data_IF_107798689629
#
_entry.id   IF_107798689629
#
_cell.length_a   1.000
_cell.length_b   1.000
_cell.length_c   1.000
_cell.angle_alpha   90.00
_cell.angle_beta   90.00
_cell.angle_gamma   90.00
#
_symmetry.space_group_name_H-M   'P 1'
#
loop_
_entity.id
_entity.type
_entity.pdbx_description
1 polymer ?
#
# COMPACT_ATOMS: atom_id res chain seq x y z
N UNK A 1 -40.25 23.94 38.97
CA UNK A 1 -39.93 23.19 38.06
C UNK A 1 -38.98 22.16 38.18
N UNK A 2 -39.11 20.97 38.98
CA UNK A 2 -38.37 20.01 38.89
C UNK A 2 -38.54 19.45 37.16
N UNK A 3 -37.68 18.81 36.98
CA UNK A 3 -37.26 17.86 36.74
C UNK A 3 -36.08 16.61 36.47
N UNK A 4 -35.13 16.12 36.94
CA UNK A 4 -34.26 15.13 36.71
C UNK A 4 -34.29 14.39 36.12
N UNK A 5 -33.34 13.41 35.21
CA UNK A 5 -33.22 12.19 35.46
C UNK A 5 -31.72 12.13 34.28
N UNK A 6 -31.18 10.96 34.91
CA UNK A 6 -29.95 10.39 34.07
C UNK A 6 -29.93 9.84 33.31
N UNK A 7 -28.85 9.39 31.86
CA UNK A 7 -28.56 8.33 32.30
C UNK A 7 -28.63 7.39 30.59
N UNK A 8 -27.08 7.13 29.96
CA UNK A 8 -26.85 5.85 29.58
C UNK A 8 -27.67 5.80 27.89
N UNK A 9 -26.29 5.16 27.14
CA UNK A 9 -26.47 4.00 26.22
C UNK A 9 -26.07 4.56 24.59
N UNK A 10 -25.12 4.12 23.72
CA UNK A 10 -24.41 3.74 22.65
C UNK A 10 -25.86 4.37 21.52
N UNK A 11 -24.77 5.01 21.07
CA UNK A 11 -24.71 4.92 19.47
C UNK A 11 -23.62 4.03 18.97
N UNK A 12 -24.18 2.66 18.03
CA UNK A 12 -23.69 1.76 17.13
C UNK A 12 -23.48 2.38 16.40
N UNK A 13 -23.45 3.09 15.49
CA UNK A 13 -23.30 3.84 14.21
C UNK A 13 -22.89 2.72 13.50
N UNK A 14 -23.55 2.35 12.68
CA UNK A 14 -23.69 0.84 11.47
C UNK A 14 -22.26 1.13 10.90
N UNK A 15 -21.12 0.75 10.88
CA UNK A 15 -20.10 0.46 9.47
C UNK A 15 -20.90 -0.24 8.77
N UNK A 16 -21.34 -0.49 7.45
CA UNK A 16 -21.40 -0.65 6.63
C UNK A 16 -20.31 -1.46 5.76
N UNK A 17 -20.47 -2.66 5.76
CA UNK A 17 -19.90 -3.99 5.11
C UNK A 17 -19.92 -3.13 3.77
N UNK A 18 -19.21 -2.37 3.26
CA UNK A 18 -19.08 -2.47 1.52
C UNK A 18 -18.26 -3.61 1.14
N UNK A 19 -18.87 -4.40 0.77
CA UNK A 19 -18.51 -5.93 -0.04
C UNK A 19 -18.15 -5.14 -1.51
N UNK A 20 -17.39 -4.85 -2.32
CA UNK A 20 -16.96 -4.27 -2.94
C UNK A 20 -15.81 -5.95 -3.60
N UNK A 21 -16.82 -6.82 -4.58
CA UNK A 21 -16.57 -7.65 -5.39
C UNK A 21 -14.93 -7.26 -5.94
N UNK A 22 -13.81 -7.89 -5.27
CA UNK A 22 -12.70 -7.58 -6.16
C UNK A 22 -12.45 -8.35 -7.37
N UNK A 23 -12.80 -8.32 -8.62
CA UNK A 23 -12.35 -8.38 -10.02
C UNK A 23 -10.76 -8.01 -10.20
N UNK A 24 -9.95 -9.22 -10.28
CA UNK A 24 -8.48 -9.27 -9.79
C UNK A 24 -8.16 -7.87 -10.98
N UNK A 25 -7.43 -6.95 -10.52
CA UNK A 25 -7.04 -5.67 -11.25
C UNK A 25 -5.60 -6.00 -11.80
N UNK A 26 -5.68 -5.92 -12.81
CA UNK A 26 -3.86 -5.97 -13.50
C UNK A 26 -2.98 -5.74 -12.71
N UNK A 27 -1.84 -6.23 -12.47
CA UNK A 27 -0.59 -5.78 -11.67
C UNK A 27 -0.30 -4.04 -11.71
N UNK A 28 -0.43 -3.91 -13.09
CA UNK A 28 -0.19 -2.12 -13.62
C UNK A 28 -0.99 -0.95 -12.67
N UNK A 29 -1.96 -1.44 -11.82
CA UNK A 29 -2.61 -0.81 -11.30
C UNK A 29 -2.24 -0.75 -10.03
N UNK A 30 -1.52 -1.55 -9.58
CA UNK A 30 -1.08 -1.03 -8.20
C UNK A 30 0.23 -0.44 -8.12
N UNK A 31 0.89 -0.11 -9.00
CA UNK A 31 2.17 0.45 -9.41
C UNK A 31 1.68 1.98 -9.83
N UNK A 32 0.60 2.30 -10.50
CA UNK A 32 0.21 3.82 -10.21
C UNK A 32 -0.82 4.00 -9.73
N UNK A 33 -1.67 3.46 -8.86
CA UNK A 33 -2.39 4.23 -7.99
C UNK A 33 -2.22 3.64 -6.47
N UNK A 34 -1.86 2.64 -6.11
CA UNK A 34 -1.17 2.45 -4.86
C UNK A 34 0.14 2.81 -4.03
N UNK A 35 1.14 3.06 -5.06
CA UNK A 35 1.71 3.29 -5.10
C UNK A 35 2.16 5.13 -4.81
N UNK A 36 1.20 6.28 -5.12
CA UNK A 36 1.36 7.56 -4.95
C UNK A 36 0.93 7.50 -3.53
N UNK A 37 -0.53 6.37 -3.46
CA UNK A 37 -0.98 6.94 -2.37
C UNK A 37 -0.28 6.26 -1.10
N UNK A 38 0.42 5.30 -1.16
CA UNK A 38 1.18 5.22 0.44
C UNK A 38 2.05 6.20 0.33
N UNK A 39 2.87 6.59 -0.74
CA UNK A 39 3.71 8.33 -0.08
C UNK A 39 2.61 8.82 0.17
N UNK A 40 1.38 9.55 -0.29
CA UNK A 40 0.73 10.63 0.21
C UNK A 40 0.46 10.43 1.49
N UNK A 41 -0.02 9.10 1.72
CA UNK A 41 -0.36 8.31 3.57
C UNK A 41 0.78 8.33 4.35
N UNK A 42 1.98 8.14 3.78
CA UNK A 42 3.30 8.41 4.52
C UNK A 42 3.46 9.81 4.76
N UNK A 43 3.43 10.51 3.77
CA UNK A 43 3.55 12.16 4.35
C UNK A 43 2.67 12.59 4.80
N UNK A 44 1.49 12.47 4.84
CA UNK A 44 0.15 12.66 5.85
C UNK A 44 0.59 12.07 6.92
N UNK A 45 1.23 10.82 7.44
CA UNK A 45 1.30 10.59 8.81
C UNK A 45 2.63 11.19 9.27
N UNK A 46 3.96 11.16 8.42
CA UNK A 46 4.33 12.13 8.96
C UNK A 46 4.41 12.94 9.51
N UNK A 47 3.52 14.28 8.46
CA UNK A 47 3.18 15.80 9.12
C UNK A 47 2.66 15.52 10.29
N UNK A 48 1.19 14.47 10.36
CA UNK A 48 0.50 13.97 12.13
C UNK A 48 1.51 13.75 12.82
N UNK A 49 2.37 12.89 12.57
CA UNK A 49 3.60 12.70 13.66
C UNK A 49 3.96 14.29 14.10
N UNK A 50 4.36 14.84 13.10
CA UNK A 50 5.52 16.28 13.72
C UNK A 50 4.38 17.30 14.37
N UNK A 51 2.66 17.28 14.08
CA UNK A 51 1.97 17.65 14.96
C UNK A 51 1.81 17.19 16.28
N UNK A 52 1.66 15.44 16.30
CA UNK A 52 1.13 15.14 17.71
C UNK A 52 2.47 15.68 18.44
N UNK A 53 4.09 15.54 18.31
CA UNK A 53 5.10 16.05 18.96
C UNK A 53 4.84 17.88 19.24
N UNK A 54 4.40 18.45 18.19
CA UNK A 54 3.77 19.84 18.92
C UNK A 54 2.85 20.11 19.81
N UNK A 55 1.76 18.78 19.55
CA UNK A 55 0.78 18.35 20.77
C UNK A 55 1.48 18.06 22.23
N UNK A 56 2.39 17.15 22.25
CA UNK A 56 2.71 17.05 23.47
C UNK A 56 3.86 18.09 24.33
N UNK A 57 4.58 18.60 23.21
CA UNK A 57 4.97 19.99 23.79
C UNK A 57 4.10 21.11 24.74
N UNK A 58 2.74 20.93 25.02
CA UNK A 58 1.65 21.40 25.01
C UNK A 58 1.56 20.72 27.11
N UNK A 59 2.19 19.53 27.10
CA UNK A 59 2.32 19.43 28.51
C UNK A 59 3.52 19.81 29.10
N UNK A 60 4.61 19.58 28.28
CA UNK A 60 5.63 20.61 29.04
C UNK A 60 5.38 22.28 29.54
N UNK A 61 4.54 22.58 28.41
CA UNK A 61 3.91 23.95 28.51
C UNK A 61 2.95 24.32 29.97
N UNK A 62 2.31 23.55 30.17
CA UNK A 62 1.11 23.36 31.43
C UNK A 62 2.31 23.43 32.69
N UNK A 63 3.24 22.14 32.67
CA UNK A 63 4.46 22.46 34.03
C UNK A 63 5.01 23.86 33.96
N UNK A 64 5.55 24.35 33.22
CA UNK A 64 5.83 25.74 32.52
C UNK A 64 4.80 26.61 33.80
N UNK A 65 3.41 26.65 33.39
CA UNK A 65 1.98 27.40 33.91
C UNK A 65 2.45 27.78 35.42
N UNK A 66 2.48 26.28 35.92
CA UNK A 66 3.07 26.19 37.70
C UNK A 66 4.29 27.02 37.82
N UNK A 67 5.22 26.84 37.84
CA UNK A 67 6.17 27.52 37.92
C UNK A 67 6.70 28.76 37.53
N UNK A 68 5.79 29.60 36.52
CA UNK A 68 5.48 31.04 36.07
C UNK A 68 5.21 31.46 37.33
N UNK A 69 4.35 31.55 38.29
CA UNK A 69 4.14 32.23 39.50
C UNK A 69 5.17 32.20 40.37
N UNK A 70 5.98 31.52 40.29
CA UNK A 70 7.22 31.03 41.68
C UNK A 70 7.79 32.12 40.99
N UNK A 71 8.18 31.87 39.93
CA UNK A 71 9.81 32.47 39.35
C UNK A 71 9.19 34.21 39.39
N UNK A 72 7.44 34.19 38.76
CA UNK A 72 7.04 36.27 38.99
C UNK A 72 7.42 36.53 39.98
N UNK A 73 7.06 35.79 41.39
CA UNK A 73 7.27 35.98 42.79
C UNK A 73 8.73 36.46 42.95
N UNK A 74 9.94 35.48 42.84
CA UNK A 74 11.17 35.68 43.19
C UNK A 74 11.45 37.25 42.40
N UNK A 75 11.15 37.00 40.78
CA UNK A 75 11.34 38.36 40.13
C UNK A 75 10.76 39.51 40.75
N UNK A 76 9.62 39.73 40.78
CA UNK A 76 9.17 40.78 41.62
C UNK A 76 10.04 41.47 42.68
N UNK A 77 10.32 40.12 43.91
CA UNK A 77 10.51 40.85 45.38
C UNK A 77 12.37 41.15 44.83
N UNK A 78 13.08 40.77 43.42
CA UNK A 78 14.43 41.34 43.31
C UNK A 78 14.13 42.94 42.77
N UNK A 79 12.82 42.51 41.38
CA UNK A 79 12.96 44.07 41.15
C UNK A 79 12.37 44.90 42.08
N UNK A 80 11.50 44.88 43.16
CA UNK A 80 11.36 45.81 44.46
C UNK A 80 12.72 46.48 45.06
N UNK A 81 13.55 45.51 45.37
CA UNK A 81 14.76 45.88 45.96
C UNK A 81 15.51 46.66 44.83
N UNK A 82 15.68 46.44 43.85
CA UNK A 82 15.95 46.63 42.82
C UNK A 82 15.52 48.48 42.36
N UNK A 83 14.79 48.67 42.43
CA UNK A 83 14.01 50.02 41.93
C UNK A 83 14.11 50.26 43.23
N UNK A 84 13.89 50.05 44.81
CA UNK A 84 14.21 50.90 45.68
C UNK A 84 15.80 51.50 46.32
N UNK A 85 16.40 50.72 45.53
CA UNK A 85 18.07 50.71 45.20
C UNK A 85 18.21 51.65 44.13
N UNK A 86 17.61 51.79 42.99
CA UNK A 86 17.48 53.04 42.64
C UNK A 86 17.09 54.51 42.62
N UNK A 87 15.97 54.18 43.51
CA UNK A 87 15.30 55.17 43.79
C UNK A 87 15.97 56.00 44.89
N UNK A 88 16.96 55.70 45.96
CA UNK A 88 17.26 55.59 46.71
C UNK A 88 18.91 56.33 46.46
N UNK A 89 19.38 55.32 45.28
CA UNK A 89 20.45 55.88 44.14
C UNK A 89 20.81 57.50 43.63
N UNK A 90 19.10 57.16 42.65
CA UNK A 90 18.06 58.46 41.97
C UNK A 90 18.46 59.90 43.38
N UNK A 91 17.99 59.43 44.00
CA UNK A 91 17.78 60.83 45.48
C UNK A 91 18.92 60.97 45.74
N UNK A 92 20.31 60.28 46.15
CA UNK A 92 21.66 60.55 46.65
C UNK A 92 22.16 61.18 45.28
N UNK A 93 22.22 61.24 43.94
CA UNK A 93 22.25 61.49 42.29
C UNK A 93 21.96 62.93 42.51
N UNK A 94 20.41 63.21 42.93
CA UNK A 94 20.08 64.77 42.35
C UNK A 94 20.66 65.82 43.30
N UNK A 95 21.39 65.53 44.06
CA UNK A 95 22.28 66.38 45.25
C UNK A 95 23.59 66.50 43.89
N UNK A 96 23.70 65.95 42.86
CA UNK A 96 24.83 66.33 42.07
C UNK A 96 23.84 66.47 40.55
N UNK A 97 23.31 67.40 40.03
CA UNK A 97 22.60 67.51 38.76
C UNK A 97 23.11 67.41 37.65
N UNK A 98 24.53 67.65 37.49
CA UNK A 98 25.24 67.33 36.00
C UNK A 98 25.35 65.88 35.81
N UNK A 99 25.53 65.30 36.97
CA UNK A 99 26.00 63.73 36.68
C UNK A 99 24.67 62.67 36.12
N UNK A 100 23.50 62.83 37.57
CA UNK A 100 22.52 62.36 37.39
C UNK A 100 21.76 62.13 35.83
N UNK A 101 21.79 63.26 35.01
CA UNK A 101 20.97 63.46 33.71
C UNK A 101 21.83 62.56 32.86
N UNK A 102 23.02 62.12 32.99
CA UNK A 102 23.78 61.17 31.94
C UNK A 102 23.09 60.07 32.02
N UNK A 103 23.54 59.81 33.56
CA UNK A 103 23.18 58.48 33.96
C UNK A 103 21.77 57.93 33.66
N UNK A 104 20.85 58.95 34.06
CA UNK A 104 19.32 58.62 33.75
C UNK A 104 18.53 58.52 32.41
N UNK A 105 19.73 58.33 31.69
CA UNK A 105 19.28 58.53 29.94
C UNK A 105 20.11 57.48 30.02
N UNK A 106 20.73 57.02 29.90
CA UNK A 106 22.06 56.06 29.95
C UNK A 106 21.06 54.75 30.77
N UNK A 107 20.55 54.51 31.65
CA UNK A 107 19.65 53.70 32.79
C UNK A 107 18.57 53.33 32.11
N UNK A 108 17.91 54.88 30.88
CA UNK A 108 16.36 54.57 30.51
C UNK A 108 16.48 54.10 29.45
N UNK A 109 17.95 54.50 28.50
CA UNK A 109 18.12 53.74 26.81
C UNK A 109 18.29 52.59 27.45
N UNK A 110 18.54 51.66 28.41
CA UNK A 110 18.70 49.73 28.67
C UNK A 110 17.45 49.63 28.97
N UNK A 111 16.30 49.57 30.22
CA UNK A 111 15.39 49.33 30.41
C UNK A 111 14.05 49.59 29.19
N UNK A 112 14.32 50.31 28.33
CA UNK A 112 13.71 50.44 27.27
C UNK A 112 13.49 48.97 26.58
N UNK A 113 12.45 48.24 26.01
CA UNK A 113 11.99 46.33 25.80
C UNK A 113 12.70 46.85 24.20
N UNK A 114 13.04 47.54 23.37
CA UNK A 114 13.52 47.96 22.26
C UNK A 114 15.23 46.94 22.14
N UNK A 115 15.71 48.39 22.27
CA UNK A 115 17.46 48.70 22.60
C UNK A 115 17.66 47.23 23.19
N UNK A 116 17.43 47.00 24.52
CA UNK A 116 17.49 45.70 25.22
C UNK A 116 17.86 44.73 24.12
N UNK A 117 16.98 44.35 23.80
CA UNK A 117 16.73 42.99 22.41
C UNK A 117 17.87 43.42 21.43
N UNK A 118 17.84 44.55 20.85
CA UNK A 118 19.20 44.74 19.61
C UNK A 118 20.40 44.78 20.35
N UNK A 119 20.69 45.16 21.38
CA UNK A 119 22.15 44.95 22.14
C UNK A 119 22.54 43.41 22.27
N UNK A 120 21.75 42.62 23.21
CA UNK A 120 21.49 41.49 23.23
C UNK A 120 21.89 40.40 21.51
N UNK A 121 20.88 41.09 20.89
CA UNK A 121 20.96 40.37 19.40
C UNK A 121 22.22 40.62 18.82
N UNK A 122 22.79 41.91 18.60
CA UNK A 122 24.22 42.09 17.84
C UNK A 122 25.41 42.15 18.86
N UNK A 123 25.33 41.87 20.19
CA UNK A 123 27.24 41.77 20.70
C UNK A 123 26.98 40.53 21.88
N UNK A 124 25.67 39.41 21.69
CA UNK A 124 25.91 37.93 21.49
C UNK A 124 26.39 36.98 20.63
N UNK A 125 25.85 37.47 19.62
CA UNK A 125 26.85 36.81 18.44
C UNK A 125 28.21 37.01 18.30
N UNK A 126 28.62 38.50 18.77
CA UNK A 126 29.85 38.67 18.70
C UNK A 126 30.94 38.13 19.49
N UNK A 127 29.86 37.31 20.68
CA UNK A 127 31.43 36.95 21.92
C UNK A 127 31.00 35.25 21.25
N UNK A 128 30.67 34.68 20.70
CA UNK A 128 30.96 33.26 20.66
C UNK A 128 32.05 33.16 19.89
N UNK A 129 33.22 32.81 20.44
CA UNK A 129 34.58 32.83 20.55
C UNK A 129 34.98 32.24 18.79
N UNK A 130 36.11 32.08 18.30
CA UNK A 130 36.04 31.24 16.83
C UNK A 130 36.21 29.93 16.97
N UNK A 131 36.95 29.69 18.21
CA UNK A 131 37.46 28.13 18.41
C UNK A 131 35.43 27.03 19.01
N UNK A 132 34.64 28.06 19.37
CA UNK A 132 33.15 27.52 19.83
C UNK A 132 32.77 27.01 18.82
N UNK A 133 32.67 27.50 17.51
CA UNK A 133 31.80 27.77 16.16
C UNK A 133 32.58 26.79 15.95
N UNK A 134 34.22 26.71 15.66
CA UNK A 134 34.84 25.66 15.30
C UNK A 134 34.59 24.53 15.93
N UNK A 135 34.89 24.03 17.02
CA UNK A 135 34.22 22.77 17.88
C UNK A 135 32.73 22.15 17.50
N UNK A 136 31.61 23.73 17.31
CA UNK A 136 30.35 22.80 16.83
C UNK A 136 30.12 22.66 15.36
N UNK A 137 30.95 23.22 14.43
CA UNK A 137 30.78 22.69 13.20
C UNK A 137 32.21 21.35 13.36
N UNK A 138 33.42 21.10 13.73
CA UNK A 138 33.97 19.74 13.82
C UNK A 138 32.38 18.71 14.46
N UNK A 139 31.94 18.99 15.45
CA UNK A 139 31.05 18.07 16.13
C UNK A 139 29.96 17.52 14.98
N UNK A 140 29.23 18.48 14.46
CA UNK A 140 28.37 17.84 13.50
C UNK A 140 29.05 17.47 12.21
N UNK A 141 30.11 17.85 11.52
CA UNK A 141 30.85 17.13 10.60
C UNK A 141 30.93 15.59 10.90
N UNK A 142 31.55 15.28 12.31
CA UNK A 142 31.96 13.99 12.63
C UNK A 142 30.74 13.13 12.94
N UNK A 143 29.02 13.84 13.24
CA UNK A 143 27.55 13.46 13.70
C UNK A 143 27.35 13.16 12.25
N UNK A 144 27.33 13.79 11.51
CA UNK A 144 26.93 13.38 9.73
C UNK A 144 28.01 12.46 9.10
N UNK A 145 29.08 12.42 9.49
CA UNK A 145 29.69 10.95 8.83
C UNK A 145 29.08 9.78 9.50
N UNK A 146 29.36 9.85 10.60
CA UNK A 146 28.59 8.26 11.26
C UNK A 146 27.03 8.47 10.82
N UNK A 147 26.51 9.25 10.17
CA UNK A 147 25.07 8.97 10.14
C UNK A 147 25.14 8.64 8.35
N UNK A 148 26.26 8.70 7.75
CA UNK A 148 26.64 8.52 6.44
C UNK A 148 27.21 7.04 5.89
N UNK A 149 27.82 6.61 7.03
CA UNK A 149 28.40 5.49 7.39
C UNK A 149 27.35 4.53 7.81
N UNK A 150 26.36 4.83 8.72
CA UNK A 150 25.17 4.09 9.18
C UNK A 150 24.16 3.84 7.73
N UNK A 151 24.05 4.76 7.03
CA UNK A 151 23.21 4.78 5.98
C UNK A 151 23.66 3.86 4.81
N UNK A 152 25.27 4.13 4.52
CA UNK A 152 25.94 3.10 3.44
C UNK A 152 25.93 1.78 3.81
N UNK A 153 25.68 1.49 5.44
CA UNK A 153 25.24 -0.40 6.15
C UNK A 153 23.95 -0.59 4.99
N UNK A 154 23.12 0.46 5.78
CA UNK A 154 21.54 0.25 5.60
C UNK A 154 21.35 -0.20 4.08
N UNK A 155 22.33 0.57 3.11
CA UNK A 155 21.98 0.80 1.90
C UNK A 155 22.51 -0.47 1.15
N UNK A 156 23.71 -1.17 1.52
CA UNK A 156 24.31 -2.40 0.82
C UNK A 156 23.38 -3.67 1.90
N UNK A 157 22.29 -3.47 2.67
CA UNK A 157 22.02 -4.52 3.15
C UNK A 157 20.56 -4.33 2.37
N UNK A 158 19.93 -3.24 2.34
CA UNK A 158 18.78 -3.21 0.95
C UNK A 158 19.22 -3.22 -0.49
N UNK A 159 20.54 -3.30 -0.91
CA UNK A 159 20.33 -3.46 -1.91
C UNK A 159 21.18 -5.30 -2.35
N UNK A 160 22.09 -5.61 -1.22
CA UNK A 160 21.86 -7.19 -1.21
C UNK A 160 20.47 -7.83 -1.17
N UNK A 161 19.46 -7.92 -0.97
CA UNK A 161 17.80 -7.93 -0.61
C UNK A 161 17.33 -7.75 -1.93
N UNK A 162 17.40 -6.42 -2.60
CA UNK A 162 17.29 -6.49 -3.93
C UNK A 162 17.88 -7.01 -5.18
N UNK A 163 19.07 -7.59 -4.95
CA UNK A 163 19.48 -8.41 -5.97
C UNK A 163 19.00 -9.81 -5.87
N UNK A 164 19.52 -10.15 -4.29
CA UNK A 164 18.58 -11.66 -4.59
C UNK A 164 16.75 -12.10 -4.66
N UNK A 165 16.48 -10.71 -4.06
CA UNK A 165 15.06 -10.47 -5.11
C UNK A 165 14.99 -10.67 -6.66
N UNK A 166 15.29 -10.52 -7.27
CA UNK A 166 15.71 -10.36 -8.63
C UNK A 166 16.32 -11.73 -8.94
N UNK A 167 17.15 -12.30 -8.52
CA UNK A 167 17.89 -13.79 -9.18
C UNK A 167 16.65 -14.27 -8.98
N UNK A 168 15.73 -14.24 -7.70
CA UNK A 168 14.57 -15.39 -7.75
C UNK A 168 13.79 -14.73 -8.36
N UNK A 169 13.17 -13.66 -9.01
CA UNK A 169 12.23 -13.33 -9.61
C UNK A 169 12.48 -14.07 -11.01
N UNK A 170 13.96 -13.60 -11.47
CA UNK A 170 14.06 -13.90 -12.56
C UNK A 170 13.97 -15.64 -12.98
N UNK A 171 14.48 -16.24 -11.61
CA UNK A 171 14.38 -18.04 -11.48
C UNK A 171 12.87 -18.57 -11.75
N UNK A 172 12.15 -18.21 -11.10
CA UNK A 172 10.66 -18.01 -11.14
C UNK A 172 10.01 -18.08 -12.46
N UNK A 173 10.40 -16.83 -12.82
CA UNK A 173 10.03 -16.55 -14.68
C UNK A 173 10.53 -17.59 -14.99
N UNK A 174 11.79 -18.00 -15.38
CA UNK A 174 11.91 -19.13 -16.03
C UNK A 174 11.73 -20.54 -15.82
N UNK A 175 11.04 -20.58 -15.00
CA UNK A 175 10.36 -22.04 -14.23
C UNK A 175 8.93 -22.02 -14.87
N UNK A 176 7.99 -20.49 -14.71
CA UNK A 176 6.80 -20.36 -15.75
C UNK A 176 7.16 -20.83 -16.72
N UNK A 177 8.22 -20.01 -17.66
CA UNK A 177 8.26 -19.99 -19.09
C UNK A 177 8.40 -21.29 -19.25
N UNK A 178 8.91 -22.55 -18.53
CA UNK A 178 9.10 -23.61 -18.74
C UNK A 178 7.74 -25.12 -18.64
N UNK A 179 7.21 -24.44 -17.26
CA UNK A 179 5.63 -25.14 -16.99
C UNK A 179 5.13 -24.39 -18.08
N UNK A 180 4.67 -23.25 -19.19
CA UNK A 180 4.48 -23.07 -19.91
C UNK A 180 4.32 -23.80 -20.92
N UNK A 181 5.93 -24.07 -21.12
CA UNK A 181 6.11 -24.98 -22.45
C UNK A 181 5.79 -25.94 -22.25
N UNK A 182 5.63 -26.44 -21.23
CA UNK A 182 5.29 -28.29 -20.76
C UNK A 182 3.77 -28.17 -20.93
N UNK A 183 3.09 -27.37 -20.77
CA UNK A 183 1.70 -27.36 -20.78
C UNK A 183 1.00 -26.95 -22.63
N UNK A 184 2.29 -26.15 -23.11
CA UNK A 184 1.21 -25.85 -24.68
C UNK A 184 1.95 -27.23 -25.55
N UNK A 185 2.86 -27.92 -25.04
CA UNK A 185 3.06 -29.45 -25.65
C UNK A 185 2.84 -30.34 -25.31
N UNK A 186 1.58 -30.54 -24.43
CA UNK A 186 0.60 -31.50 -23.71
C UNK A 186 -0.61 -30.83 -24.21
N UNK A 187 -1.09 -29.99 -24.64
CA UNK A 187 -2.38 -29.38 -24.92
C UNK A 187 -2.43 -29.61 -26.99
N UNK A 188 -0.84 -29.71 -27.68
CA UNK A 188 -0.93 -29.91 -28.83
C UNK A 188 -1.17 -31.63 -29.28
N UNK A 189 -0.39 -32.23 -28.18
CA UNK A 189 -0.70 -33.33 -27.79
C UNK A 189 -1.93 -34.06 -27.93
N UNK A 190 -2.99 -33.71 -26.94
CA UNK A 190 -4.37 -33.73 -27.24
C UNK A 190 -5.22 -33.59 -28.00
N UNK A 191 -4.50 -32.22 -28.56
CA UNK A 191 -5.31 -31.59 -29.93
C UNK A 191 -5.28 -32.45 -31.10
N UNK A 192 -3.88 -33.18 -31.34
CA UNK A 192 -3.71 -34.11 -32.58
C UNK A 192 -4.97 -35.75 -32.34
N UNK A 193 -4.71 -36.13 -30.46
CA UNK A 193 -5.59 -36.85 -30.68
C UNK A 193 -7.21 -36.74 -31.05
N UNK A 194 -7.20 -35.22 -30.69
CA UNK A 194 -9.09 -34.72 -31.00
C UNK A 194 -9.60 -34.88 -32.07
N UNK A 195 -8.15 -34.57 -32.91
CA UNK A 195 -8.21 -34.32 -35.07
C UNK A 195 -8.32 -35.78 -35.46
N UNK A 196 -7.53 -36.78 -34.93
CA UNK A 196 -7.70 -38.02 -35.59
C UNK A 196 -8.54 -38.68 -34.77
N UNK A 197 -9.39 -38.81 -33.66
CA UNK A 197 -10.26 -39.06 -33.59
C UNK A 197 -11.71 -38.72 -34.11
N UNK A 198 -11.57 -37.38 -34.45
CA UNK A 198 -13.02 -37.04 -35.18
C UNK A 198 -12.65 -37.48 -36.71
N UNK A 199 -11.78 -37.65 -37.17
CA UNK A 199 -11.28 -38.16 -38.56
C UNK A 199 -12.20 -39.59 -38.54
N UNK A 200 -12.08 -40.35 -37.20
CA UNK A 200 -12.19 -41.80 -37.30
C UNK A 200 -13.97 -41.67 -37.07
N UNK A 201 -14.53 -41.05 -36.07
CA UNK A 201 -15.46 -40.36 -35.92
C UNK A 201 -16.80 -39.88 -37.04
N UNK A 202 -15.73 -39.38 -38.36
CA UNK A 202 -16.45 -39.11 -39.51
C UNK A 202 -16.61 -39.83 -40.57
N UNK A 203 -15.32 -40.78 -40.34
CA UNK A 203 -15.81 -42.06 -41.15
C UNK A 203 -16.99 -43.48 -40.60
N UNK A 204 -16.82 -43.26 -39.65
CA UNK A 204 -18.04 -44.16 -38.78
C UNK A 204 -19.17 -43.40 -39.43
N UNK A 205 -19.48 -42.19 -38.64
CA UNK A 205 -20.57 -41.78 -39.08
C UNK A 205 -21.14 -42.00 -41.24
N UNK A 206 -20.40 -41.51 -41.42
CA UNK A 206 -20.30 -41.33 -42.80
C UNK A 206 -20.78 -43.00 -43.44
N UNK A 207 -20.05 -44.19 -42.58
CA UNK A 207 -21.05 -45.41 -43.08
C UNK A 207 -21.94 -45.70 -42.96
N UNK A 208 -22.05 -45.49 -41.16
CA UNK A 208 -23.68 -45.52 -40.78
C UNK A 208 -24.71 -44.94 -41.27
N UNK A 209 -24.45 -43.46 -41.86
CA UNK A 209 -25.45 -42.81 -42.78
C UNK A 209 -25.54 -44.02 -44.24
N UNK A 210 -24.74 -44.32 -44.93
CA UNK A 210 -25.05 -45.19 -46.16
C UNK A 210 -25.70 -46.67 -45.66
N UNK A 211 -25.25 -46.94 -44.65
CA UNK A 211 -25.91 -48.12 -44.18
C UNK A 211 -27.45 -48.00 -43.62
N UNK A 212 -27.91 -46.66 -43.37
CA UNK A 212 -29.17 -46.47 -42.99
C UNK A 212 -29.69 -46.08 -44.66
N UNK A 213 -29.15 -45.57 -45.69
CA UNK A 213 -29.78 -45.02 -46.65
C UNK A 213 -30.26 -45.84 -47.72
N UNK A 214 -28.85 -47.38 -47.64
CA UNK A 214 -29.03 -48.89 -48.29
C UNK A 214 -30.76 -48.98 -47.52
N UNK A 215 -30.72 -49.15 -46.19
CA UNK A 215 -31.87 -50.09 -45.74
C UNK A 215 -33.26 -49.03 -46.00
N UNK A 216 -33.49 -47.70 -46.10
CA UNK A 216 -33.96 -47.01 -46.19
C UNK A 216 -34.92 -47.25 -48.10
N UNK A 217 -33.70 -47.40 -48.53
CA UNK A 217 -34.37 -47.88 -49.58
C UNK A 217 -34.62 -49.24 -50.19
N UNK A 218 -34.09 -49.70 -49.31
CA UNK A 218 -34.27 -51.35 -49.45
C UNK A 218 -35.99 -51.61 -48.74
N UNK A 219 -35.99 -51.12 -47.97
CA UNK A 219 -37.37 -50.70 -47.47
C UNK A 219 -38.31 -49.83 -48.17
N UNK A 220 -38.48 -49.26 -48.48
CA UNK A 220 -39.21 -48.09 -49.93
C UNK A 220 -39.58 -49.30 -50.95
N UNK A 221 -39.02 -49.75 -51.39
CA UNK A 221 -38.98 -51.21 -52.46
C UNK A 221 -39.73 -52.06 -52.19
N UNK A 222 -39.77 -52.41 -51.06
CA UNK A 222 -40.83 -53.35 -50.82
C UNK A 222 -41.69 -53.05 -49.83
N UNK A 223 -41.99 -51.91 -50.20
CA UNK A 223 -43.29 -51.24 -49.39
C UNK A 223 -44.57 -50.92 -50.48
N UNK A 224 -43.87 -51.22 -51.80
CA UNK A 224 -44.70 -50.65 -52.96
C UNK A 224 -45.76 -51.60 -53.25
N UNK A 225 -45.57 -53.25 -52.95
CA UNK A 225 -46.57 -54.06 -53.48
C UNK A 225 -47.28 -54.80 -52.55
N UNK A 226 -48.07 -54.47 -51.74
CA UNK A 226 -49.28 -54.88 -51.27
C UNK A 226 -49.42 -54.06 -49.24
N UNK A 227 -51.28 -54.08 -49.34
CA UNK A 227 -52.09 -53.64 -47.81
C UNK A 227 -52.03 -54.80 -46.49
N UNK A 228 -52.65 -54.62 -45.65
CA UNK A 228 -52.49 -53.83 -44.55
C UNK A 228 -52.80 -54.21 -43.12
N UNK A 229 -51.71 -53.27 -42.47
CA UNK A 229 -51.70 -53.87 -41.10
C UNK A 229 -51.20 -54.91 -40.09
N UNK A 230 -50.79 -54.92 -38.56
CA UNK A 230 -49.46 -54.33 -38.16
C UNK A 230 -48.93 -55.50 -38.04
N UNK A 231 -47.74 -55.15 -38.46
CA UNK A 231 -46.19 -56.21 -37.54
C UNK A 231 -44.79 -55.69 -37.63
N UNK A 232 -44.05 -54.83 -37.24
CA UNK A 232 -42.87 -55.13 -37.69
C UNK A 232 -42.51 -54.21 -35.93
N UNK A 233 -41.71 -55.25 -34.79
CA UNK A 233 -41.60 -55.12 -34.05
C UNK A 233 -40.00 -54.19 -34.37
N UNK A 234 -39.79 -52.95 -33.94
CA UNK A 234 -38.13 -52.15 -34.15
C UNK A 234 -37.23 -53.11 -33.14
N UNK A 235 -36.52 -53.60 -34.00
CA UNK A 235 -35.22 -54.57 -33.81
C UNK A 235 -34.13 -53.64 -32.89
N UNK A 236 -33.38 -54.30 -32.41
CA UNK A 236 -33.00 -53.94 -30.56
C UNK A 236 -32.26 -52.33 -30.97
N UNK A 237 -32.50 -51.57 -29.88
CA UNK A 237 -31.04 -50.33 -29.94
C UNK A 237 -30.67 -50.46 -28.64
N UNK A 238 -30.38 -52.07 -28.68
CA UNK A 238 -29.39 -52.58 -27.88
C UNK A 238 -27.63 -52.21 -27.89
N UNK A 239 -27.38 -52.10 -29.12
CA UNK A 239 -25.59 -52.26 -29.08
C UNK A 239 -25.36 -50.39 -29.20
N UNK A 240 -26.31 -49.35 -29.45
CA UNK A 240 -25.51 -48.37 -29.76
C UNK A 240 -25.58 -47.27 -27.71
N UNK A 241 -26.34 -48.16 -27.25
CA UNK A 241 -26.30 -47.10 -25.98
C UNK A 241 -24.93 -47.03 -25.03
N UNK A 242 -24.26 -48.36 -24.94
CA UNK A 242 -22.80 -48.66 -24.62
C UNK A 242 -22.04 -47.82 -25.11
N UNK A 243 -21.66 -48.22 -26.76
CA UNK A 243 -20.58 -47.09 -27.30
C UNK A 243 -20.59 -45.84 -27.19
N UNK A 244 -22.15 -44.92 -27.65
CA UNK A 244 -22.26 -43.72 -27.58
C UNK A 244 -21.90 -42.70 -26.20
N UNK A 245 -22.24 -44.00 -24.57
CA UNK A 245 -21.82 -43.51 -23.59
C UNK A 245 -20.46 -43.80 -23.24
N UNK A 246 -19.38 -44.55 -23.75
CA UNK A 246 -18.21 -44.38 -23.67
C UNK A 246 -17.60 -43.25 -24.37
N UNK A 247 -17.94 -43.28 -25.39
CA UNK A 247 -18.00 -41.94 -26.28
C UNK A 247 -18.11 -40.73 -25.84
N UNK A 248 -19.31 -40.56 -24.94
CA UNK A 248 -19.37 -39.32 -24.49
C UNK A 248 -18.83 -38.70 -23.31
N UNK A 249 -18.73 -40.16 -22.34
CA UNK A 249 -17.45 -40.06 -21.75
C UNK A 249 -16.09 -39.50 -21.70
N UNK A 250 -15.13 -40.68 -22.51
CA UNK A 250 -13.50 -40.33 -22.88
C UNK A 250 -13.81 -38.51 -23.49
N UNK A 251 -15.17 -38.22 -24.71
CA UNK A 251 -14.93 -37.01 -25.11
C UNK A 251 -15.13 -35.90 -23.66
N UNK A 252 -15.87 -36.22 -23.05
CA UNK A 252 -15.94 -34.89 -21.52
C UNK A 252 -14.81 -34.93 -20.51
N UNK A 253 -13.86 -35.57 -20.92
CA UNK A 253 -12.84 -35.97 -19.66
C UNK A 253 -11.92 -35.11 -20.72
N UNK A 254 -11.59 -35.26 -21.58
CA UNK A 254 -10.67 -34.23 -22.92
C UNK A 254 -10.91 -33.05 -22.69
N UNK A 255 -11.87 -32.73 -22.51
CA UNK A 255 -12.74 -31.43 -22.61
C UNK A 255 -12.60 -30.56 -21.11
N UNK A 256 -12.38 -31.54 -20.16
CA UNK A 256 -12.38 -30.83 -18.35
C UNK A 256 -10.67 -31.05 -18.44
N UNK A 257 -10.00 -31.53 -19.57
CA UNK A 257 -8.09 -31.61 -19.19
C UNK A 257 -8.02 -30.64 -20.25
N UNK A 258 -8.59 -30.00 -21.14
CA UNK A 258 -8.38 -29.06 -22.29
C UNK A 258 -8.44 -27.83 -21.33
N UNK A 259 -9.79 -27.70 -20.72
CA UNK A 259 -10.24 -26.32 -19.47
C UNK A 259 -9.36 -26.44 -19.11
N UNK A 260 -8.79 -27.40 -18.16
CA UNK A 260 -7.74 -27.08 -17.56
C UNK A 260 -6.68 -26.59 -17.62
N UNK A 261 -5.94 -27.40 -18.56
CA UNK A 261 -4.81 -26.66 -19.44
C UNK A 261 -4.85 -24.94 -19.64
N UNK A 262 -5.79 -24.90 -20.37
CA UNK A 262 -6.28 -23.35 -20.56
C UNK A 262 -6.58 -22.42 -19.50
N UNK A 263 -6.68 -22.60 -18.60
CA UNK A 263 -7.16 -22.12 -17.42
C UNK A 263 -5.81 -22.00 -16.59
N UNK A 264 -4.92 -22.92 -16.25
CA UNK A 264 -3.55 -22.41 -15.98
C UNK A 264 -2.37 -22.06 -16.60
N UNK A 265 -2.81 -21.94 -18.27
CA UNK A 265 -1.84 -21.21 -19.23
C UNK A 265 -2.54 -20.06 -19.38
N UNK A 266 -3.60 -19.52 -19.07
CA UNK A 266 -4.45 -18.03 -18.90
C UNK A 266 -3.63 -17.32 -17.23
N UNK A 267 -3.56 -18.11 -16.25
CA UNK A 267 -2.73 -18.10 -14.97
C UNK A 267 -1.31 -17.40 -15.14
N UNK A 268 -0.76 -18.49 -15.91
CA UNK A 268 0.50 -17.48 -16.49
C UNK A 268 0.75 -16.93 -17.28
N UNK A 269 0.14 -16.29 -18.38
CA UNK A 269 -0.07 -15.37 -18.77
C UNK A 269 -0.19 -14.09 -17.30
N UNK A 270 -1.40 -14.54 -17.00
CA UNK A 270 -1.63 -12.95 -16.40
C UNK A 270 -0.48 -12.33 -15.39
N UNK A 271 0.27 -13.62 -15.05
CA UNK A 271 1.71 -13.03 -14.29
C UNK A 271 2.88 -12.13 -14.71
N UNK A 272 2.41 -11.93 -15.88
CA UNK A 272 3.19 -11.34 -17.12
C UNK A 272 3.80 -12.08 -17.91
N UNK A 273 4.64 -13.48 -18.17
CA UNK A 273 4.76 -13.85 -19.03
C UNK A 273 4.19 -14.70 -19.55
N UNK A 274 4.97 -14.39 -20.98
CA UNK A 274 4.49 -14.83 -22.34
C UNK A 274 4.66 -16.17 -22.89
N UNK A 275 3.46 -17.22 -23.32
CA UNK A 275 4.06 -18.54 -23.46
C UNK A 275 3.67 -19.01 -24.93
#
# INVERSE_FOLDING_TARGET
>A
MEKEVEGSSADAVAKGHDQTQQTPKPWHSYISDDLPRSFTESTDAAIRSARSLHHDSSTRLRGLQDIIPEIKLRIFNYEDVLFKKCKDGLAIGLQNPTMTVGLGLAASFLFIRGPRRFLLRHTVGRFQSEEARFVKAEKNVKMLNLSVDLMKKESRKLLERATLAEKEMTTGQTDLMNAGKQLRYLAKSVDHVETQAAGAYFMYFVVRVYEWAVYANYVNSNLADSCPVPCAAPLPLSFKAPFARLVASVASLLKQQRAGMEKRMIKITEMGVAV
#
